data_IF_855139905669
#
_entry.id   IF_855139905669
#
_cell.length_a   1.000
_cell.length_b   1.000
_cell.length_c   1.000
_cell.angle_alpha   90.00
_cell.angle_beta   90.00
_cell.angle_gamma   90.00
#
_symmetry.space_group_name_H-M   'P 1'
#
loop_
_entity.id
_entity.type
_entity.pdbx_description
1 polymer ?
#
# COMPACT_ATOMS: atom_id res chain seq x y z
N UNK A 1 -12.84 -11.43 3.13
CA UNK A 1 -13.33 -10.26 3.54
C UNK A 1 -13.77 -9.70 2.68
N UNK A 2 -13.81 -8.28 2.63
CA UNK A 2 -15.10 -7.41 1.83
C UNK A 2 -15.00 -7.92 -0.02
N UNK A 3 -13.38 -7.25 0.09
CA UNK A 3 -13.37 -7.71 -1.73
C UNK A 3 -13.67 -8.62 -2.12
N UNK A 4 -13.27 -9.70 -1.52
CA UNK A 4 -13.57 -11.45 -1.69
C UNK A 4 -14.76 -11.94 -1.82
N UNK A 5 -15.96 -11.29 -0.93
CA UNK A 5 -16.96 -10.99 -0.59
C UNK A 5 -17.90 -10.61 -1.81
N UNK A 6 -17.54 -9.84 -2.34
CA UNK A 6 -17.74 -8.69 -3.20
C UNK A 6 -17.89 -9.49 -4.66
N UNK A 7 -16.39 -10.03 -5.26
CA UNK A 7 -16.07 -11.06 -5.83
C UNK A 7 -17.27 -11.98 -6.30
N UNK A 8 -17.61 -12.56 -5.11
CA UNK A 8 -18.31 -14.07 -4.58
C UNK A 8 -19.83 -13.55 -5.48
N UNK A 9 -19.66 -12.26 -4.50
CA UNK A 9 -21.39 -11.85 -5.14
C UNK A 9 -21.86 -11.74 -6.57
N UNK A 10 -20.55 -11.74 -7.32
CA UNK A 10 -20.39 -11.53 -9.07
C UNK A 10 -20.45 -10.26 -9.03
N UNK A 11 -20.69 -9.37 -8.51
CA UNK A 11 -20.68 -7.61 -8.33
C UNK A 11 -19.80 -6.94 -8.50
N UNK A 12 -18.63 -6.83 -7.84
CA UNK A 12 -17.29 -6.19 -7.57
C UNK A 12 -16.88 -6.27 -9.24
N UNK A 13 -16.50 -4.19 -9.23
CA UNK A 13 -16.44 -3.94 -10.19
C UNK A 13 -14.54 -3.75 -11.02
N UNK A 14 -14.30 -3.69 -11.78
CA UNK A 14 -13.20 -3.28 -12.04
C UNK A 14 -12.54 -1.70 -11.76
N UNK A 15 -11.59 -1.66 -10.85
CA UNK A 15 -11.91 -0.19 -10.41
C UNK A 15 -11.08 0.85 -11.28
N UNK A 16 -11.23 1.61 -11.63
CA UNK A 16 -10.17 2.69 -13.00
C UNK A 16 -9.28 3.01 -11.55
N UNK A 17 -9.66 3.43 -10.61
CA UNK A 17 -8.66 3.76 -9.71
C UNK A 17 -8.46 3.06 -8.50
N UNK A 18 -7.44 3.19 -7.77
CA UNK A 18 -7.48 2.34 -6.60
C UNK A 18 -6.37 3.04 -5.34
N UNK A 19 -6.97 3.58 -4.14
CA UNK A 19 -5.47 3.85 -3.26
C UNK A 19 -5.71 3.57 -2.21
N UNK A 20 -4.47 3.22 -1.43
CA UNK A 20 -4.16 2.83 -0.27
C UNK A 20 -3.20 3.19 0.31
N UNK A 21 -4.21 2.93 2.20
CA UNK A 21 -3.14 3.26 3.45
C UNK A 21 -2.78 2.40 4.20
N UNK A 22 -1.75 2.48 4.78
CA UNK A 22 -1.46 1.35 5.91
C UNK A 22 -1.30 0.21 5.38
N UNK A 23 -2.54 -0.61 6.10
CA UNK A 23 -2.81 -2.29 5.72
C UNK A 23 -3.92 -2.10 4.46
N UNK A 24 -4.34 -1.16 3.98
CA UNK A 24 -5.09 -0.67 2.68
C UNK A 24 -3.89 -0.83 1.68
N UNK A 25 -2.45 0.09 1.76
CA UNK A 25 -1.48 -0.75 0.87
C UNK A 25 -1.02 -1.66 0.68
N UNK A 26 -1.24 -2.30 1.71
CA UNK A 26 -0.80 -4.11 1.42
C UNK A 26 -1.82 -4.60 0.19
N UNK A 27 -3.02 -4.14 0.56
CA UNK A 27 -3.82 -4.54 -0.59
C UNK A 27 -4.49 -4.13 -1.57
N UNK A 28 -3.93 -2.97 -1.78
CA UNK A 28 -3.99 -1.94 -2.82
C UNK A 28 -3.45 -2.70 -4.51
N UNK A 29 -2.97 -2.89 -4.38
CA UNK A 29 -2.13 -3.95 -5.37
C UNK A 29 -3.14 -4.95 -5.95
N UNK A 30 -3.51 -6.09 -4.83
CA UNK A 30 -4.28 -7.01 -5.38
C UNK A 30 -5.81 -6.57 -5.66
N UNK A 31 -5.88 -5.47 -5.09
CA UNK A 31 -7.38 -4.65 -5.12
C UNK A 31 -7.51 -4.19 -7.03
N UNK A 32 -6.56 -3.64 -7.11
CA UNK A 32 -6.22 -3.11 -8.20
C UNK A 32 -6.10 -4.04 -9.22
N UNK A 33 -5.17 -5.07 -9.72
CA UNK A 33 -5.03 -6.13 -10.66
C UNK A 33 -6.49 -6.78 -10.84
N UNK A 34 -7.76 -7.40 -9.40
CA UNK A 34 -8.62 -7.74 -9.12
C UNK A 34 -9.01 -8.94 -8.93
N UNK A 35 -9.90 -9.60 -9.79
CA UNK A 35 -10.50 -10.61 -9.18
C UNK A 35 -9.63 -11.93 -9.23
N UNK A 36 -8.97 -11.93 -10.32
CA UNK A 36 -7.56 -13.15 -10.30
C UNK A 36 -6.47 -13.42 -8.73
N UNK A 37 -6.54 -12.14 -8.11
CA UNK A 37 -5.73 -12.33 -7.15
C UNK A 37 -6.29 -12.47 -5.61
N UNK A 38 -7.80 -13.01 -6.04
CA UNK A 38 -8.45 -12.51 -4.83
C UNK A 38 -8.12 -13.72 -3.49
N UNK A 39 -7.73 -14.94 -4.71
CA UNK A 39 -7.14 -16.24 -3.81
C UNK A 39 -5.37 -15.98 -2.67
N UNK A 40 -4.73 -15.27 -3.56
CA UNK A 40 -3.49 -14.61 -2.83
C UNK A 40 -3.60 -13.61 -2.00
N UNK A 41 -4.93 -12.71 -1.75
CA UNK A 41 -5.41 -11.66 -1.04
C UNK A 41 -6.24 -11.96 0.40
N UNK A 42 -6.75 -13.27 0.18
CA UNK A 42 -7.29 -14.26 1.12
C UNK A 42 -6.44 -14.93 2.27
N UNK A 43 -5.75 -15.78 1.30
CA UNK A 43 -3.98 -16.56 1.79
C UNK A 43 -3.50 -15.60 2.83
N UNK A 44 -3.39 -14.24 1.95
CA UNK A 44 -2.31 -13.27 3.30
C UNK A 44 -2.65 -12.97 4.49
N UNK A 45 -4.28 -12.68 4.22
CA UNK A 45 -5.11 -12.12 5.47
C UNK A 45 -5.52 -13.44 6.43
N UNK A 46 -5.31 -14.28 5.75
CA UNK A 46 -5.82 -15.86 6.59
C UNK A 46 -5.14 -16.30 7.20
N UNK A 47 -3.68 -16.65 6.79
CA UNK A 47 -2.87 -17.49 7.20
C UNK A 47 -1.31 -16.66 7.94
N UNK A 48 -1.65 -15.14 7.67
CA UNK A 48 -0.98 -14.78 8.26
C UNK A 48 -1.06 -13.61 9.93
N UNK A 49 -0.44 -14.35 10.73
CA UNK A 49 -1.09 -14.22 12.33
C UNK A 49 -0.35 -12.96 12.41
N UNK A 50 -0.71 -12.16 13.51
CA UNK A 50 0.55 -10.74 13.57
C UNK A 50 1.34 -11.09 14.11
N UNK A 51 1.47 -12.06 14.83
CA UNK A 51 3.03 -12.38 15.64
C UNK A 51 4.05 -12.59 14.33
N UNK A 52 3.31 -13.35 13.09
CA UNK A 52 4.38 -13.46 12.17
C UNK A 52 4.38 -12.18 11.23
N UNK A 53 4.11 -11.04 11.58
CA UNK A 53 4.58 -9.49 11.19
C UNK A 53 5.45 -8.54 12.24
N UNK A 54 4.90 -8.95 13.11
CA UNK A 54 5.59 -8.21 14.22
C UNK A 54 6.15 -9.43 15.39
N UNK A 55 7.52 -9.94 15.36
CA UNK A 55 7.83 -10.77 16.08
C UNK A 55 8.08 -10.14 17.69
N UNK A 56 7.24 -10.61 19.05
CA UNK A 56 7.55 -9.69 19.56
C UNK A 56 6.25 -10.49 20.52
N UNK A 57 6.31 -11.23 21.99
CA UNK A 57 5.59 -11.92 22.66
C UNK A 57 4.13 -10.72 23.28
N UNK A 58 3.26 -10.55 22.94
CA UNK A 58 2.48 -9.43 23.34
C UNK A 58 2.02 -7.74 22.78
N UNK A 59 0.86 -7.68 23.72
CA UNK A 59 0.63 -5.87 23.49
C UNK A 59 1.80 -5.41 24.08
N UNK A 60 1.87 -5.97 25.66
CA UNK A 60 2.88 -5.54 26.79
C UNK A 60 4.20 -5.77 26.59
N UNK A 61 4.87 -6.34 25.39
CA UNK A 61 6.57 -5.83 25.09
C UNK A 61 6.51 -4.87 24.38
N UNK A 62 5.37 -4.73 23.69
CA UNK A 62 5.89 -3.56 22.39
C UNK A 62 6.35 -1.82 23.51
N UNK A 63 6.35 -1.76 24.26
CA UNK A 63 6.51 -0.73 25.07
C UNK A 63 7.69 -0.74 25.78
N UNK A 64 8.16 -1.79 25.45
CA UNK A 64 9.80 -2.28 26.47
C UNK A 64 10.88 -2.24 25.79
N UNK A 65 10.70 -2.60 24.05
CA UNK A 65 11.63 -3.39 23.16
C UNK A 65 12.06 -2.52 22.06
N UNK A 66 12.08 -1.57 21.88
CA UNK A 66 12.09 -0.30 20.74
C UNK A 66 11.64 -0.80 19.87
N UNK A 67 11.69 0.09 18.91
CA UNK A 67 11.29 0.16 17.15
C UNK A 67 11.18 -1.35 16.45
N UNK A 68 10.19 -1.98 16.17
CA UNK A 68 10.67 -3.57 14.93
C UNK A 68 10.81 -3.04 14.07
N UNK A 69 11.94 -4.01 13.47
CA UNK A 69 12.21 -3.87 12.07
C UNK A 69 11.39 -4.45 11.53
N UNK A 70 11.49 -3.53 9.95
CA UNK A 70 10.46 -3.77 8.73
C UNK A 70 10.84 -4.84 8.00
N UNK A 71 11.88 -5.83 8.24
CA UNK A 71 12.24 -6.54 7.81
C UNK A 71 11.46 -8.27 7.44
N UNK A 72 10.57 -8.80 8.20
CA UNK A 72 9.49 -9.89 8.11
C UNK A 72 8.67 -9.45 7.00
N UNK A 73 8.43 -8.19 7.14
CA UNK A 73 6.64 -7.51 6.00
C UNK A 73 7.86 -7.75 4.64
N UNK A 74 8.86 -6.59 4.95
CA UNK A 74 9.73 -6.65 3.40
C UNK A 74 9.84 -7.75 3.20
N UNK A 75 10.10 -8.79 3.88
CA UNK A 75 10.64 -10.47 2.94
C UNK A 75 9.13 -11.09 2.82
N UNK A 76 7.80 -10.78 3.42
CA UNK A 76 6.91 -10.85 2.84
C UNK A 76 6.45 -10.72 1.75
N UNK A 77 6.56 -9.42 1.39
CA UNK A 77 6.08 -8.23 0.30
C UNK A 77 7.18 -8.74 -1.08
N UNK A 78 8.31 -9.14 -0.53
CA UNK A 78 9.13 -9.88 -1.81
C UNK A 78 8.50 -10.60 -2.39
N UNK A 79 7.84 -12.07 -1.82
CA UNK A 79 7.67 -12.92 -2.03
C UNK A 79 5.73 -13.23 -2.81
N UNK A 80 5.42 -11.74 -1.99
CA UNK A 80 3.70 -11.36 -3.15
C UNK A 80 3.73 -11.15 -3.80
N UNK A 81 4.98 -9.73 -3.81
CA UNK A 81 5.22 -9.03 -5.08
C UNK A 81 6.10 -8.79 -6.13
N UNK A 82 5.53 -10.05 -7.02
CA UNK A 82 6.63 -9.94 -8.03
C UNK A 82 6.51 -9.40 -9.35
N UNK A 83 7.38 -9.30 -10.34
CA UNK A 83 7.99 -8.98 -11.50
C UNK A 83 6.63 -8.83 -12.48
N UNK A 84 6.49 -10.36 -12.37
CA UNK A 84 4.76 -10.49 -13.22
C UNK A 84 3.61 -9.14 -12.70
N UNK A 85 3.62 -8.83 -11.34
CA UNK A 85 2.35 -8.00 -10.92
C UNK A 85 3.28 -6.46 -10.99
N UNK A 86 4.19 -6.27 -11.41
CA UNK A 86 4.85 -5.22 -11.34
C UNK A 86 4.14 -4.65 -13.14
N UNK A 87 4.38 -6.04 -13.95
CA UNK A 87 4.47 -5.57 -15.61
C UNK A 87 2.64 -5.14 -15.54
N UNK A 88 1.86 -6.46 -14.85
CA UNK A 88 0.93 -5.65 -14.93
C UNK A 88 0.27 -4.60 -14.63
N UNK A 89 0.45 -4.30 -13.67
CA UNK A 89 0.39 -2.93 -13.07
C UNK A 89 0.77 -1.64 -13.78
N UNK A 90 2.15 -1.87 -14.50
CA UNK A 90 2.30 -1.14 -15.53
C UNK A 90 1.13 -1.16 -17.07
N UNK A 91 0.89 -2.41 -17.27
CA UNK A 91 0.47 -2.37 -18.36
C UNK A 91 -1.25 -1.61 -18.37
N UNK A 92 -1.60 -2.05 -16.87
CA UNK A 92 -2.95 -1.40 -16.59
C UNK A 92 -3.17 0.02 -16.36
N UNK A 93 -1.42 1.31 -15.73
CA UNK A 93 -1.46 2.27 -15.69
C UNK A 93 -1.44 2.99 -17.10
N UNK A 94 -0.79 1.85 -18.36
CA UNK A 94 -0.78 2.31 -19.70
C UNK A 94 -2.20 2.59 -20.59
N UNK A 95 -2.48 1.91 -19.87
CA UNK A 95 -4.47 1.59 -20.04
C UNK A 95 -5.47 3.13 -19.71
N UNK A 96 -4.60 4.05 -18.88
CA UNK A 96 -4.95 4.71 -17.77
C UNK A 96 -5.55 4.82 -16.65
N UNK A 97 -5.71 3.40 -15.91
CA UNK A 97 -5.57 2.94 -14.80
C UNK A 97 -4.95 3.74 -13.63
N UNK A 98 -5.32 3.74 -11.76
CA UNK A 98 -4.20 4.20 -11.46
C UNK A 98 -4.25 3.49 -10.17
N UNK A 99 -2.92 3.25 -9.91
CA UNK A 99 -3.01 2.50 -8.04
C UNK A 99 -1.96 3.83 -7.28
N UNK A 100 -2.28 4.65 -6.25
CA UNK A 100 -1.69 5.37 -5.42
C UNK A 100 -1.75 4.84 -3.81
N UNK A 101 -0.52 4.79 -3.28
CA UNK A 101 -0.50 4.76 -2.16
C UNK A 101 0.53 6.01 -1.64
N UNK A 102 -0.45 6.25 0.26
CA UNK A 102 -0.01 7.22 0.94
C UNK A 102 0.84 6.89 1.69
N UNK A 103 2.04 7.58 2.01
CA UNK A 103 2.97 7.61 3.31
C UNK A 103 3.09 8.92 4.24
N UNK A 104 3.21 9.16 5.27
CA UNK A 104 3.62 10.51 6.40
C UNK A 104 5.09 10.61 5.86
N UNK A 105 5.43 12.02 5.24
CA UNK A 105 7.13 11.85 5.09
C UNK A 105 6.99 12.89 7.03
N UNK A 106 8.02 12.08 7.85
CA UNK A 106 7.87 12.23 9.35
C UNK A 106 9.28 13.50 9.24
N UNK A 107 9.98 13.76 8.44
CA UNK A 107 11.14 15.13 8.38
C UNK A 107 10.23 16.28 8.66
N UNK A 108 9.73 15.90 7.75
CA UNK A 108 8.94 17.44 6.80
C UNK A 108 7.21 17.77 7.30
N UNK A 109 6.72 16.84 8.10
CA UNK A 109 5.30 16.41 8.32
C UNK A 109 4.33 16.70 7.59
N UNK A 110 4.51 16.01 6.15
CA UNK A 110 3.44 16.17 5.51
C UNK A 110 2.79 14.78 4.49
N UNK A 111 1.84 14.77 4.13
CA UNK A 111 1.54 13.34 3.26
C UNK A 111 2.17 13.52 1.83
N UNK A 112 2.57 12.27 1.38
CA UNK A 112 3.23 12.13 0.28
C UNK A 112 2.07 11.09 -0.19
N UNK A 113 1.80 11.25 -1.54
CA UNK A 113 1.28 10.26 -2.19
C UNK A 113 1.66 9.93 -3.71
N UNK A 114 1.91 8.45 -3.73
CA UNK A 114 3.22 8.03 -5.04
C UNK A 114 1.96 7.46 -5.80
N UNK A 115 2.37 7.26 -7.26
CA UNK A 115 1.65 6.87 -7.87
C UNK A 115 2.65 5.73 -8.78
N UNK A 116 1.82 5.23 -8.21
CA UNK A 116 2.50 3.22 -8.56
C UNK A 116 2.69 2.40 -9.64
N UNK A 117 1.33 2.91 -10.10
CA UNK A 117 1.62 2.39 -11.45
C UNK A 117 2.48 3.20 -12.42
N UNK A 118 2.75 4.50 -12.28
CA UNK A 118 3.59 5.10 -12.50
C UNK A 118 5.38 4.76 -12.22
N UNK A 119 5.78 4.48 -11.14
CA UNK A 119 6.27 3.55 -10.96
C UNK A 119 6.48 2.27 -11.38
N UNK A 120 5.36 1.36 -11.59
CA UNK A 120 5.94 0.24 -12.24
C UNK A 120 6.23 0.56 -13.65
N UNK A 121 5.60 1.65 -14.47
CA UNK A 121 5.94 1.36 -15.73
C UNK A 121 7.17 2.21 -15.78
N UNK A 122 7.88 2.75 -15.24
CA UNK A 122 9.34 3.30 -15.63
C UNK A 122 10.19 2.09 -16.00
N UNK A 123 11.32 3.06 -16.34
CA UNK A 123 12.58 1.79 -16.92
C UNK A 123 13.47 1.65 -15.86
N UNK A 124 13.38 2.14 -14.66
CA UNK A 124 13.94 2.03 -13.40
C UNK A 124 14.25 0.34 -12.80
N UNK A 125 16.31 0.02 -12.85
CA UNK A 125 16.06 -1.57 -12.80
C UNK A 125 15.68 -1.89 -10.95
N UNK A 126 15.34 -0.67 -10.12
CA UNK A 126 14.85 -1.03 -8.81
C UNK A 126 13.20 -0.43 -8.71
N UNK A 127 12.74 -0.19 -9.59
CA UNK A 127 11.04 0.02 -9.80
C UNK A 127 10.13 -0.99 -8.53
N UNK A 128 10.47 -2.43 -8.61
CA UNK A 128 9.75 -3.32 -7.98
C UNK A 128 10.63 -2.83 -6.31
N UNK A 129 11.72 -2.86 -5.92
CA UNK A 129 12.03 -2.80 -4.65
C UNK A 129 11.46 -1.56 -4.45
N UNK A 130 11.98 0.10 -5.23
CA UNK A 130 11.12 1.24 -4.51
C UNK A 130 9.62 1.03 -4.31
N UNK A 131 8.53 0.38 -5.04
CA UNK A 131 7.60 -0.35 -5.28
C UNK A 131 6.93 -0.73 -3.53
N UNK A 132 8.04 -2.06 -3.06
CA UNK A 132 7.56 -2.48 -1.78
C UNK A 132 8.37 -1.54 -0.81
N UNK A 133 8.95 -0.67 -0.74
CA UNK A 133 9.60 0.17 0.19
C UNK A 133 8.78 1.00 0.36
N UNK A 134 7.72 1.60 -0.94
CA UNK A 134 6.65 2.24 -0.16
C UNK A 134 5.92 1.91 0.47
N UNK A 135 5.34 0.61 0.04
CA UNK A 135 4.18 -0.13 0.67
C UNK A 135 4.38 -0.19 1.87
N UNK A 136 5.67 -0.66 2.52
CA UNK A 136 6.29 -1.04 3.62
C UNK A 136 6.46 0.39 4.45
N UNK A 137 6.88 1.25 3.84
CA UNK A 137 6.92 3.15 4.41
C UNK A 137 5.19 3.26 4.93
N UNK A 138 4.30 2.98 4.24
CA UNK A 138 2.49 3.02 4.41
C UNK A 138 2.55 2.27 5.60
N UNK A 139 2.44 1.10 5.44
CA UNK A 139 2.42 1.01 6.80
C UNK A 139 3.46 0.04 7.71
N UNK A 140 4.32 1.25 8.05
CA UNK A 140 5.17 1.58 9.37
C UNK A 140 4.48 2.55 10.53
N UNK A 141 3.46 1.78 11.13
CA UNK A 141 3.78 3.20 12.40
C UNK A 141 4.37 3.70 12.94
N UNK A 142 4.28 4.90 13.51
CA UNK A 142 5.15 5.86 14.51
C UNK A 142 5.23 4.60 15.57
N UNK A 143 6.37 4.91 16.05
CA UNK A 143 6.82 4.14 17.42
C UNK A 143 6.59 2.56 18.07
N UNK A 144 6.25 1.84 16.23
CA UNK A 144 5.84 0.42 16.37
C UNK A 144 6.82 -0.32 15.85
N UNK A 145 7.65 0.52 14.19
CA UNK A 145 7.97 -0.09 13.02
C UNK A 145 8.85 0.97 13.03
N UNK A 146 10.21 0.72 12.77
CA UNK A 146 11.29 1.30 11.96
C UNK A 146 10.91 2.73 11.13
N UNK A 147 10.91 4.07 10.69
CA UNK A 147 10.61 4.65 9.55
C UNK A 147 11.71 3.96 8.54
N UNK A 148 11.06 4.21 7.66
CA UNK A 148 11.67 3.77 5.90
C UNK A 148 12.08 4.91 5.32
N UNK A 149 13.17 5.15 5.07
CA UNK A 149 14.18 6.18 4.20
C UNK A 149 13.41 5.83 2.76
N UNK A 150 12.72 7.05 2.46
CA UNK A 150 12.42 7.44 1.12
C UNK A 150 12.92 8.51 0.10
N UNK A 151 13.19 8.50 -0.98
CA UNK A 151 13.23 9.93 -1.76
C UNK A 151 12.32 10.97 -1.95
N UNK A 152 12.56 11.77 -1.62
CA UNK A 152 11.83 13.05 -1.19
C UNK A 152 11.58 13.46 -3.20
N UNK A 153 10.10 13.46 -3.52
CA UNK A 153 9.91 13.58 -4.35
C UNK A 153 10.18 14.50 -5.55
N UNK A 154 10.64 15.89 -4.90
CA UNK A 154 10.92 16.70 -5.32
C UNK A 154 12.66 17.07 -5.40
N UNK A 155 13.21 16.72 -5.07
CA UNK A 155 14.96 16.67 -4.83
C UNK A 155 15.39 15.85 -4.70
N UNK A 156 14.79 14.38 -4.55
CA UNK A 156 15.48 13.20 -4.27
C UNK A 156 16.17 12.98 -2.70
N UNK A 157 16.43 13.89 -2.42
CA UNK A 157 16.73 13.64 -0.73
C UNK A 157 15.66 12.25 0.15
N UNK A 158 16.70 11.45 0.84
CA UNK A 158 16.15 10.50 1.63
C UNK A 158 15.40 11.29 2.66
N UNK A 159 14.30 11.28 3.14
CA UNK A 159 13.50 11.56 4.46
C UNK A 159 13.19 10.22 4.72
N UNK A 160 12.66 10.57 6.10
CA UNK A 160 11.99 9.54 6.89
C UNK A 160 10.31 9.31 6.68
N UNK A 161 10.12 7.92 5.76
CA UNK A 161 8.61 7.79 5.85
C UNK A 161 7.83 7.22 6.73
N UNK A 162 7.10 7.19 7.24
CA UNK A 162 5.82 6.33 8.04
C UNK A 162 4.40 6.11 7.44
N UNK A 163 3.62 5.22 8.37
CA UNK A 163 2.41 5.01 8.32
C UNK A 163 1.35 6.38 7.47
N UNK A 164 1.14 6.15 5.83
CA UNK A 164 0.29 7.27 5.58
C UNK A 164 -0.83 7.69 6.69
N UNK A 165 -1.49 7.03 7.15
CA UNK A 165 -2.81 7.45 8.37
C UNK A 165 -2.72 8.64 8.93
N UNK A 166 -1.39 8.54 9.61
CA UNK A 166 -0.71 9.72 10.28
C UNK A 166 -1.19 10.87 9.77
N UNK A 167 -1.06 11.13 8.88
CA UNK A 167 -1.28 12.32 8.02
C UNK A 167 -2.95 12.31 7.33
N UNK A 168 -3.21 11.43 6.59
CA UNK A 168 -4.16 11.18 5.66
C UNK A 168 -5.13 9.69 5.47
N UNK A 169 -5.74 9.31 6.54
CA UNK A 169 -6.13 7.73 6.62
C UNK A 169 -7.08 7.39 5.11
N UNK A 170 -7.51 8.35 4.78
CA UNK A 170 -8.22 8.24 3.23
C UNK A 170 -7.71 9.44 2.50
N UNK A 171 -7.15 8.58 0.95
CA UNK A 171 -6.80 9.45 -0.20
C UNK A 171 -7.33 9.58 -1.09
N UNK A 172 -8.07 10.29 -1.26
CA UNK A 172 -8.78 11.01 -2.11
C UNK A 172 -8.87 12.17 -2.68
N UNK A 173 -7.58 12.44 -4.05
CA UNK A 173 -7.83 13.70 -4.29
C UNK A 173 -8.27 14.24 -5.52
N UNK A 174 -9.13 15.38 -5.66
CA UNK A 174 -10.11 16.14 -6.64
C UNK A 174 -9.13 15.80 -7.98
N UNK A 175 -7.86 15.64 -8.13
CA UNK A 175 -7.43 16.08 -9.14
C UNK A 175 -7.33 14.20 -9.46
N UNK A 176 -6.82 13.56 -8.96
CA UNK A 176 -7.48 12.03 -9.07
C UNK A 176 -8.77 11.67 -10.14
N UNK A 177 -9.45 12.59 -9.87
CA UNK A 177 -10.67 12.04 -10.74
C UNK A 177 -11.20 13.28 -11.53
N UNK A 178 -10.49 13.67 -12.01
CA UNK A 178 -10.18 14.69 -12.97
C UNK A 178 -10.74 14.11 -14.66
N UNK A 179 -11.65 14.50 -15.25
CA UNK A 179 -12.02 14.08 -16.94
C UNK A 179 -13.23 13.02 -16.60
N UNK A 180 -13.70 12.28 -15.54
CA UNK A 180 -14.80 11.44 -15.31
C UNK A 180 -16.46 11.95 -15.25
N UNK A 181 -17.17 11.59 -16.38
CA UNK A 181 -18.41 12.09 -16.38
C UNK A 181 -19.43 11.91 -14.86
N UNK A 182 -19.21 10.32 -14.72
CA UNK A 182 -19.92 9.78 -13.87
C UNK A 182 -18.79 9.06 -13.14
N UNK A 183 -19.10 9.35 -11.07
CA UNK A 183 -17.80 8.42 -11.07
C UNK A 183 -18.65 7.82 -9.21
N UNK A 184 -18.08 6.70 -9.31
CA UNK A 184 -18.47 5.31 -8.11
C UNK A 184 -17.54 6.23 -6.91
N UNK A 185 -17.27 6.36 -5.82
CA UNK A 185 -16.60 5.90 -4.61
C UNK A 185 -17.19 4.77 -3.84
N UNK A 186 -15.48 4.10 -3.50
CA UNK A 186 -16.29 3.16 -2.56
C UNK A 186 -15.29 3.53 -1.68
N UNK A 187 -15.62 3.55 -0.16
CA UNK A 187 -14.66 3.56 0.32
C UNK A 187 -14.54 2.67 1.69
N UNK A 188 -13.32 1.92 1.86
CA UNK A 188 -13.63 0.54 3.19
C UNK A 188 -12.57 1.08 3.91
N UNK A 189 -12.82 1.27 4.83
CA UNK A 189 -12.29 1.67 6.32
C UNK A 189 -12.24 0.64 6.85
N UNK A 190 -11.12 0.14 7.96
CA UNK A 190 -10.88 -0.81 8.79
C UNK A 190 -10.39 -0.18 10.14
N UNK A 191 -11.01 1.15 10.78
CA UNK A 191 -10.44 1.57 11.63
C UNK A 191 -11.87 1.79 11.64
N UNK A 192 -12.14 2.69 13.37
CA UNK A 192 -13.20 3.36 14.11
C UNK A 192 -13.30 4.77 13.02
N UNK A 193 -14.51 4.98 13.10
CA UNK A 193 -14.89 6.08 12.03
C UNK A 193 -15.45 7.36 13.18
#
# INVERSE_FOLDING_TARGET
GVLVGWTKSGSRPIFDLVSGVSTGALQAPLAFLGPRYDALLEEVYTTTRTADIFKGNGIGVLVKAGLHKADPLRRRLDDIITDRMIAEIADAHREGRRLYIATTDLTNGRAVTWDMGRLAASDRPDARRAFIEIMLASAAPPGLVEPIPLPDPTNGIAVLHGDGGVMRPIVVDPAMLRGARKQTLWVIANGHV
#
